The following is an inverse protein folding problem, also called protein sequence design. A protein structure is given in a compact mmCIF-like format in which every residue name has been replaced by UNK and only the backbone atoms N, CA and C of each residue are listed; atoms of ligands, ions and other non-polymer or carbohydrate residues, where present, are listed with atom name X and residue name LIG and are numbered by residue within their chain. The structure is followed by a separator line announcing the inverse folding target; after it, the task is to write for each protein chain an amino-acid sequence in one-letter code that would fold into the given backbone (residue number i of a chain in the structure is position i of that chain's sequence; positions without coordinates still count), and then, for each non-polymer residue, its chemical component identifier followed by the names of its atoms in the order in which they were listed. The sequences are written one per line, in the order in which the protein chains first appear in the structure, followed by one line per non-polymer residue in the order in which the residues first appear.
data_IF_593175063641
#
_entry.id   IF_593175063641
#
_cell.length_a   1.000
_cell.length_b   1.000
_cell.length_c   1.000
_cell.angle_alpha   90.00
_cell.angle_beta   90.00
_cell.angle_gamma   90.00
#
_symmetry.space_group_name_H-M   'P 1'
#
loop_
_entity.id
_entity.type
_entity.pdbx_description
1 polymer ?
#
# COMPACT_ATOMS: atom_id res chain seq x y z
N UNK A 1 2.20 -16.97 32.78
CA UNK A 1 1.99 -17.44 34.09
C UNK A 1 2.98 -18.76 33.73
N UNK A 2 3.97 -18.74 35.22
CA UNK A 2 5.09 -20.25 34.80
C UNK A 2 4.27 -21.34 34.29
N UNK A 3 4.81 -22.25 33.67
CA UNK A 3 4.11 -23.56 33.58
C UNK A 3 4.92 -24.54 33.92
N UNK A 4 6.08 -24.27 34.95
CA UNK A 4 6.69 -24.88 35.79
C UNK A 4 7.17 -24.29 37.53
N UNK A 5 6.70 -24.92 38.22
CA UNK A 5 7.14 -24.07 39.30
C UNK A 5 8.54 -24.80 39.99
N UNK A 6 9.38 -23.94 40.79
CA UNK A 6 10.62 -24.98 41.63
C UNK A 6 10.33 -24.77 42.77
N UNK A 7 10.38 -26.54 43.36
CA UNK A 7 10.61 -27.29 44.14
C UNK A 7 11.89 -26.83 45.22
N UNK A 8 12.17 -26.21 46.08
CA UNK A 8 13.11 -26.56 46.65
C UNK A 8 13.00 -27.24 48.31
N UNK A 9 14.29 -27.85 48.80
CA UNK A 9 14.45 -29.29 49.71
C UNK A 9 15.43 -28.54 50.74
N UNK A 10 14.64 -28.75 52.34
CA UNK A 10 15.48 -28.18 53.40
C UNK A 10 15.82 -29.80 54.05
N UNK A 11 17.53 -29.91 53.77
CA UNK A 11 17.83 -31.17 54.20
C UNK A 11 18.72 -30.40 55.91
N UNK A 12 17.80 -31.63 56.46
CA UNK A 12 18.69 -31.34 58.22
C UNK A 12 19.61 -31.69 58.16
N UNK A 13 20.75 -31.07 59.34
CA UNK A 13 21.97 -31.48 59.28
C UNK A 13 21.75 -32.07 60.84
N UNK A 14 22.86 -33.41 61.19
CA UNK A 14 22.92 -33.87 62.76
C UNK A 14 22.95 -32.88 63.42
N UNK A 15 23.41 -31.67 63.51
CA UNK A 15 23.73 -30.61 64.34
C UNK A 15 22.63 -29.49 64.71
N UNK A 16 21.64 -29.86 64.03
CA UNK A 16 19.88 -28.76 64.60
C UNK A 16 20.11 -27.77 63.08
N UNK A 17 21.19 -27.89 62.52
CA UNK A 17 20.77 -26.73 60.87
C UNK A 17 20.12 -27.36 59.67
N UNK A 18 19.85 -26.65 59.05
CA UNK A 18 18.92 -26.79 57.79
C UNK A 18 20.18 -26.19 56.72
N UNK A 19 20.47 -27.13 55.58
CA UNK A 19 20.80 -26.45 54.57
C UNK A 19 19.55 -26.19 53.50
N UNK A 20 19.24 -25.37 52.87
CA UNK A 20 18.49 -25.04 51.56
C UNK A 20 19.33 -25.60 50.49
N UNK A 21 18.76 -26.85 49.54
CA UNK A 21 19.55 -27.34 48.61
C UNK A 21 18.78 -27.57 47.38
N UNK A 22 18.74 -26.42 46.07
CA UNK A 22 17.97 -26.10 45.20
C UNK A 22 18.72 -25.51 44.25
N UNK A 23 19.01 -25.28 42.78
CA UNK A 23 20.13 -24.43 42.10
C UNK A 23 19.11 -23.72 40.99
N UNK A 24 17.79 -23.30 40.92
CA UNK A 24 17.50 -23.17 40.00
C UNK A 24 16.55 -21.84 40.64
N UNK A 25 17.42 -20.93 39.58
CA UNK A 25 16.35 -19.54 39.86
C UNK A 25 15.07 -19.41 38.42
N UNK A 26 13.78 -19.92 39.07
CA UNK A 26 12.92 -19.53 38.99
C UNK A 26 12.49 -18.49 37.97
N UNK A 27 13.59 -18.16 36.53
CA UNK A 27 13.18 -16.91 35.47
C UNK A 27 11.80 -17.34 35.32
N UNK A 28 10.72 -16.67 35.47
CA UNK A 28 9.63 -16.15 34.70
C UNK A 28 10.09 -14.94 33.78
N UNK A 29 9.76 -15.58 32.34
CA UNK A 29 10.29 -14.56 31.07
C UNK A 29 8.95 -14.28 31.06
N UNK A 30 8.27 -12.65 30.27
CA UNK A 30 7.35 -12.46 30.02
C UNK A 30 7.21 -13.18 28.59
N UNK A 31 5.58 -13.78 28.45
CA UNK A 31 5.32 -14.40 27.14
C UNK A 31 5.36 -12.50 25.97
N UNK A 32 6.19 -12.83 25.17
CA UNK A 32 6.58 -11.86 24.05
C UNK A 32 5.92 -12.52 22.64
N UNK A 33 5.62 -11.42 22.39
CA UNK A 33 4.95 -11.55 20.42
C UNK A 33 6.54 -11.35 19.62
N UNK A 34 6.55 -11.37 18.36
CA UNK A 34 7.88 -11.25 17.74
C UNK A 34 7.42 -9.39 17.64
N UNK A 35 8.12 -8.98 17.13
CA UNK A 35 7.94 -7.52 16.81
C UNK A 35 6.83 -7.19 15.54
N UNK A 36 6.23 -6.69 15.32
CA UNK A 36 4.91 -6.56 14.82
C UNK A 36 5.74 -5.76 13.49
N UNK A 37 5.70 -6.48 12.50
CA UNK A 37 6.02 -5.89 11.19
C UNK A 37 5.25 -5.20 10.51
N UNK A 38 5.79 -3.85 9.93
CA UNK A 38 5.04 -2.81 9.24
C UNK A 38 4.01 -2.73 8.33
N UNK A 39 3.61 -2.81 7.57
CA UNK A 39 2.89 -3.41 6.14
C UNK A 39 3.81 -2.49 5.15
N UNK A 40 3.66 -3.03 4.43
CA UNK A 40 4.20 -2.64 3.30
C UNK A 40 3.09 -1.17 2.88
N UNK A 41 3.42 -0.13 1.97
CA UNK A 41 2.81 1.11 1.48
C UNK A 41 1.65 1.57 3.05
N UNK A 42 2.56 1.35 4.39
CA UNK A 42 1.64 2.15 5.52
C UNK A 42 3.19 1.89 6.60
N UNK A 43 2.13 1.89 8.05
CA UNK A 43 3.01 2.29 8.83
C UNK A 43 2.40 1.40 10.26
N UNK A 44 3.34 1.38 11.42
CA UNK A 44 3.01 0.84 12.99
C UNK A 44 2.55 2.50 13.56
N UNK A 45 0.89 2.74 13.61
CA UNK A 45 0.89 4.15 14.24
C UNK A 45 1.33 3.69 16.08
N UNK A 46 1.53 2.60 16.29
CA UNK A 46 1.71 2.19 17.72
C UNK A 46 1.39 0.93 18.44
N UNK A 47 2.22 1.25 19.60
CA UNK A 47 1.76 -0.21 20.49
C UNK A 47 1.67 -0.02 21.57
N UNK A 48 0.85 -0.76 22.36
CA UNK A 48 0.37 -0.76 24.23
C UNK A 48 0.23 -1.52 24.62
N UNK A 49 1.20 -1.61 25.86
CA UNK A 49 0.84 -2.64 26.93
C UNK A 49 -0.09 -2.32 28.33
N UNK A 50 -1.14 -2.30 28.71
CA UNK A 50 -1.72 -1.64 29.60
C UNK A 50 -2.07 -0.44 29.84
N UNK A 51 -2.49 0.31 28.64
CA UNK A 51 -2.66 1.75 28.06
C UNK A 51 -1.27 2.62 28.18
N UNK A 52 -0.02 1.98 28.32
CA UNK A 52 1.08 2.65 28.49
C UNK A 52 1.72 2.69 26.89
N UNK A 53 2.40 3.21 25.94
CA UNK A 53 3.25 3.27 24.91
C UNK A 53 4.32 2.06 25.10
N UNK A 54 4.70 1.65 24.01
CA UNK A 54 5.60 0.43 23.93
C UNK A 54 6.54 0.96 22.83
N UNK A 55 7.80 0.60 22.60
CA UNK A 55 8.52 0.69 21.45
C UNK A 55 8.03 -0.20 20.54
N UNK A 56 7.92 0.00 19.12
CA UNK A 56 7.13 -0.77 18.10
C UNK A 56 8.16 -1.78 17.25
N UNK A 57 9.98 -1.54 17.49
CA UNK A 57 10.76 -2.19 17.14
C UNK A 57 10.98 -3.47 17.94
N UNK A 58 10.75 -3.12 19.02
CA UNK A 58 11.01 -4.08 20.24
C UNK A 58 10.07 -5.62 20.12
N UNK A 59 10.26 -6.50 20.67
CA UNK A 59 9.32 -7.57 21.10
C UNK A 59 8.16 -7.14 22.25
N UNK A 60 7.03 -7.42 21.97
CA UNK A 60 6.04 -6.68 22.55
C UNK A 60 5.60 -8.15 23.43
N UNK A 61 5.18 -7.19 25.15
CA UNK A 61 5.02 -8.42 25.95
C UNK A 61 3.53 -8.22 26.07
N UNK A 62 3.21 -9.83 26.66
CA UNK A 62 1.31 -10.04 26.83
C UNK A 62 1.01 -9.43 27.68
N UNK A 63 -0.27 -8.47 28.01
CA UNK A 63 -0.89 -8.51 26.65
C UNK A 63 -1.37 -7.05 25.82
N UNK A 64 -0.11 -6.68 25.03
CA UNK A 64 0.18 -6.15 24.51
C UNK A 64 -0.96 -6.04 22.89
N UNK A 65 -1.62 -4.41 22.42
CA UNK A 65 -2.37 -4.28 21.65
C UNK A 65 -2.03 -3.31 20.42
N UNK A 66 -1.60 -3.88 19.53
CA UNK A 66 -0.54 -2.97 18.25
C UNK A 66 -1.09 -2.29 17.06
N UNK A 67 -1.02 -1.16 16.58
CA UNK A 67 -2.25 -0.84 15.71
C UNK A 67 -1.66 -0.06 14.43
N UNK A 68 -1.84 -0.50 13.15
CA UNK A 68 -1.44 -0.09 11.57
C UNK A 68 -2.50 0.52 11.26
N UNK A 69 -1.83 1.50 10.46
CA UNK A 69 -2.38 2.48 9.23
C UNK A 69 -1.70 2.21 8.07
N UNK A 70 -2.34 2.56 6.75
CA UNK A 70 -1.95 2.19 5.34
C UNK A 70 -1.72 3.68 5.38
N UNK A 71 -0.83 4.25 4.40
CA UNK A 71 -0.37 5.35 3.70
C UNK A 71 -1.48 5.80 2.84
N UNK A 72 -1.73 7.29 3.14
CA UNK A 72 -3.12 7.96 2.08
C UNK A 72 -3.05 7.42 0.65
N UNK A 73 -4.02 7.12 0.32
CA UNK A 73 -4.19 6.44 -0.91
C UNK A 73 -4.43 4.81 -1.07
N UNK A 74 -3.45 4.49 -0.37
CA UNK A 74 -4.19 2.68 -0.04
C UNK A 74 -5.05 2.14 0.98
N UNK A 75 -5.93 1.34 1.00
CA UNK A 75 -7.06 0.45 1.50
C UNK A 75 -6.56 -0.42 2.31
N UNK A 76 -7.04 -0.82 3.75
CA UNK A 76 -6.29 -1.49 4.63
C UNK A 76 -7.43 -3.12 4.43
N UNK A 77 -6.71 -4.28 3.98
CA UNK A 77 -7.08 -5.18 4.10
C UNK A 77 -6.33 -6.33 5.03
N UNK A 78 -6.86 -7.06 5.92
CA UNK A 78 -6.77 -7.96 7.47
C UNK A 78 -7.27 -6.89 8.49
N UNK A 79 -5.99 -7.06 9.66
CA UNK A 79 -6.25 -6.44 10.70
C UNK A 79 -5.49 -5.32 10.72
N UNK A 80 -6.25 -4.21 11.17
CA UNK A 80 -5.47 -2.98 11.68
C UNK A 80 -4.72 -2.87 13.04
N UNK A 81 -5.78 -3.42 14.03
CA UNK A 81 -5.79 -3.93 15.38
C UNK A 81 -5.43 -5.19 15.43
N UNK A 82 -4.05 -5.52 16.31
CA UNK A 82 -3.89 -6.79 16.49
C UNK A 82 -3.53 -7.08 18.32
N UNK A 83 -4.05 -8.17 18.99
CA UNK A 83 -3.22 -8.20 19.96
C UNK A 83 -2.07 -9.81 20.15
N UNK A 84 -1.06 -9.43 21.19
CA UNK A 84 -0.86 -10.27 21.54
C UNK A 84 -1.30 -11.17 22.51
N UNK A 85 -0.99 -12.38 22.12
CA UNK A 85 -1.81 -13.29 22.62
C UNK A 85 -0.77 -13.93 24.10
N UNK A 86 -1.14 -14.81 24.54
CA UNK A 86 -0.69 -15.79 25.61
C UNK A 86 0.03 -16.97 24.89
N UNK A 87 -0.08 -16.91 23.87
CA UNK A 87 1.02 -18.27 22.86
C UNK A 87 2.04 -17.20 22.61
N UNK A 88 2.41 -16.28 22.48
CA UNK A 88 3.63 -15.50 22.01
C UNK A 88 3.30 -14.92 20.55
N UNK A 89 1.92 -15.71 20.19
CA UNK A 89 1.57 -14.86 18.34
C UNK A 89 0.27 -13.88 18.75
N UNK A 90 0.61 -12.97 17.43
CA UNK A 90 -0.47 -11.98 17.21
C UNK A 90 -1.71 -12.71 17.00
N UNK A 91 -2.70 -12.07 17.10
CA UNK A 91 -4.28 -12.83 16.77
C UNK A 91 -4.50 -11.64 14.86
N UNK A 92 -5.59 -12.10 14.87
CA UNK A 92 -5.92 -12.02 13.29
C UNK A 92 -4.88 -11.87 12.08
N UNK A 93 -5.22 -11.57 11.39
CA UNK A 93 -4.47 -11.60 10.10
C UNK A 93 -3.59 -10.09 9.72
N UNK A 94 -1.86 -10.67 9.27
CA UNK A 94 -1.36 -9.10 9.09
C UNK A 94 -2.35 -8.10 7.64
N UNK A 95 -1.73 -6.85 8.33
CA UNK A 95 -2.44 -6.29 7.66
C UNK A 95 -1.26 -5.92 5.99
N UNK A 96 -2.30 -5.50 5.11
CA UNK A 96 -2.06 -5.59 3.65
C UNK A 96 -2.36 -4.55 3.47
N UNK A 97 -1.88 -3.30 2.66
CA UNK A 97 -2.24 -2.14 2.18
C UNK A 97 -2.03 -2.29 0.51
N UNK A 98 -3.54 -1.98 0.11
CA UNK A 98 -3.65 -1.88 -1.49
C UNK A 98 -4.06 -0.97 -2.16
N UNK A 99 -3.36 -0.45 -3.33
CA UNK A 99 -3.87 0.57 -4.15
C UNK A 99 -5.14 -0.15 -4.95
N UNK A 100 -6.42 0.80 -4.64
CA UNK A 100 -7.61 0.62 -5.14
C UNK A 100 -8.05 2.05 -5.81
N UNK A 101 -7.49 2.84 -5.84
CA UNK A 101 -7.62 4.32 -6.64
C UNK A 101 -6.95 3.91 -7.78
N UNK A 102 -8.01 4.32 -8.44
CA UNK A 102 -7.45 4.47 -10.40
C UNK A 102 -6.30 5.75 -10.40
N UNK A 103 -5.30 5.75 -11.38
CA UNK A 103 -4.27 6.60 -11.96
C UNK A 103 -5.26 8.19 -12.57
N UNK A 104 -4.46 9.43 -11.78
CA UNK A 104 -4.93 10.57 -12.01
C UNK A 104 -4.63 11.14 -13.56
N UNK A 105 -5.63 11.16 -15.08
CA UNK A 105 -4.47 11.77 -15.85
C UNK A 105 -5.44 13.90 -15.56
N UNK A 106 -3.93 14.16 -15.83
CA UNK A 106 -4.43 15.79 -16.60
C UNK A 106 -4.75 15.77 -17.91
N UNK A 107 -5.89 15.84 -17.79
CA UNK A 107 -6.63 16.09 -19.53
C UNK A 107 -6.33 17.54 -20.04
N UNK A 108 -5.80 17.25 -21.12
CA UNK A 108 -5.35 18.32 -22.10
C UNK A 108 -6.34 19.19 -22.08
N UNK A 109 -6.58 20.86 -22.42
CA UNK A 109 -7.76 21.74 -23.06
C UNK A 109 -8.29 21.50 -24.26
N UNK A 110 -9.17 21.51 -25.03
CA UNK A 110 -9.46 21.26 -26.58
C UNK A 110 -8.83 22.08 -27.13
N UNK A 111 -8.03 21.16 -28.33
CA UNK A 111 -7.11 21.58 -28.84
C UNK A 111 -7.07 21.88 -30.44
N UNK A 112 -6.79 22.94 -31.00
CA UNK A 112 -7.58 23.64 -31.91
C UNK A 112 -6.49 23.68 -33.15
N UNK A 113 -6.13 22.88 -34.59
CA UNK A 113 -5.30 23.15 -35.84
C UNK A 113 -5.37 23.67 -36.82
N UNK A 114 -4.59 24.95 -37.06
CA UNK A 114 -5.19 24.92 -38.57
C UNK A 114 -4.35 24.86 -39.64
N UNK A 115 -5.26 24.03 -40.82
CA UNK A 115 -4.41 23.80 -42.26
C UNK A 115 -3.48 24.78 -43.07
N UNK A 116 -2.88 24.19 -43.56
CA UNK A 116 -2.02 25.09 -44.48
C UNK A 116 -3.03 26.06 -45.43
N UNK A 117 -2.95 26.94 -46.22
CA UNK A 117 -3.73 27.94 -46.89
C UNK A 117 -4.28 26.51 -48.48
N UNK A 118 -5.19 26.50 -49.10
CA UNK A 118 -5.49 25.38 -49.87
C UNK A 118 -5.69 23.95 -49.49
N UNK A 119 -5.07 23.64 -48.56
CA UNK A 119 -5.41 22.40 -47.83
C UNK A 119 -6.71 22.41 -47.04
N UNK A 120 -6.94 21.02 -46.81
CA UNK A 120 -8.32 20.92 -45.77
C UNK A 120 -8.06 19.90 -44.51
N UNK A 121 -6.69 19.83 -44.30
CA UNK A 121 -6.13 18.91 -43.29
C UNK A 121 -4.86 19.25 -42.91
N UNK A 122 -4.50 18.91 -41.50
CA UNK A 122 -3.51 19.02 -41.09
C UNK A 122 -2.95 17.60 -40.71
N UNK A 123 -1.46 17.81 -40.72
CA UNK A 123 -1.03 16.41 -39.75
C UNK A 123 -0.22 16.78 -38.68
N UNK A 124 -1.16 16.06 -37.65
CA UNK A 124 -0.47 16.91 -35.97
C UNK A 124 0.35 16.07 -35.66
N UNK A 125 1.31 16.48 -34.73
CA UNK A 125 2.76 16.86 -34.38
C UNK A 125 2.48 15.65 -32.78
N UNK A 126 0.90 15.99 -32.17
CA UNK A 126 0.59 15.63 -30.94
C UNK A 126 1.52 15.91 -30.12
N UNK A 127 1.40 17.38 -29.80
CA UNK A 127 2.04 18.45 -28.61
C UNK A 127 1.52 18.48 -27.26
N UNK A 128 0.81 17.45 -27.31
CA UNK A 128 0.03 17.78 -25.67
C UNK A 128 0.72 16.12 -25.45
N UNK A 129 1.52 15.44 -26.18
CA UNK A 129 1.81 13.99 -25.21
C UNK A 129 3.25 14.43 -24.86
N UNK A 130 4.05 13.86 -23.85
CA UNK A 130 2.84 12.79 -23.03
C UNK A 130 1.86 13.27 -22.00
N UNK A 131 1.17 13.07 -21.57
CA UNK A 131 -0.38 13.25 -21.00
C UNK A 131 0.36 12.88 -19.12
N UNK A 132 0.52 13.71 -18.67
CA UNK A 132 1.01 13.80 -16.76
C UNK A 132 -0.30 13.21 -16.45
N UNK A 133 0.34 12.25 -15.62
CA UNK A 133 -0.20 10.82 -14.82
C UNK A 133 0.06 10.61 -13.69
N UNK A 134 -1.04 10.86 -12.53
CA UNK A 134 -0.22 10.89 -11.55
C UNK A 134 -0.98 9.96 -10.54
N UNK A 135 -0.32 8.86 -10.11
CA UNK A 135 -0.32 7.80 -8.66
C UNK A 135 0.38 7.08 -7.72
N UNK A 136 -0.59 6.63 -6.99
CA UNK A 136 0.17 6.31 -5.50
C UNK A 136 1.25 4.86 -5.57
N UNK A 137 1.06 4.19 -6.83
CA UNK A 137 1.38 2.44 -7.17
C UNK A 137 2.28 2.89 -8.84
N UNK A 138 2.68 3.74 -8.58
CA UNK A 138 3.46 4.07 -10.13
C UNK A 138 4.51 2.53 -10.66
N UNK A 139 4.60 1.81 -11.75
CA UNK A 139 4.48 2.53 -12.76
C UNK A 139 2.90 2.36 -13.58
N UNK A 140 2.78 3.36 -14.22
CA UNK A 140 0.97 3.52 -14.69
C UNK A 140 1.36 3.76 -16.69
N UNK A 141 0.29 2.56 -17.10
CA UNK A 141 0.74 2.47 -18.74
C UNK A 141 -0.49 3.59 -19.08
N UNK A 142 0.00 3.97 -19.92
CA UNK A 142 -0.84 5.20 -21.10
C UNK A 142 -0.93 4.91 -22.17
N UNK A 143 -2.07 4.87 -23.00
CA UNK A 143 -2.20 4.11 -24.26
C UNK A 143 -3.48 5.07 -25.08
N UNK A 144 -3.38 5.04 -26.08
CA UNK A 144 -4.61 5.75 -27.10
C UNK A 144 -5.73 4.98 -27.18
N UNK A 145 -7.00 4.49 -26.96
CA UNK A 145 -7.86 3.52 -26.90
C UNK A 145 -8.15 3.71 -28.09
N UNK A 146 -8.90 4.62 -28.62
CA UNK A 146 -9.27 4.77 -30.21
C UNK A 146 -9.57 6.58 -30.05
N UNK A 147 -9.81 6.63 -31.73
CA UNK A 147 -10.09 8.01 -32.45
C UNK A 147 -11.49 7.80 -33.14
N UNK A 148 -12.43 8.79 -32.64
CA UNK A 148 -13.70 8.53 -32.61
C UNK A 148 -14.37 7.66 -32.73
N UNK A 149 -14.13 6.84 -31.64
CA UNK A 149 -14.55 5.60 -30.97
C UNK A 149 -14.28 4.27 -32.50
N UNK A 150 -13.46 4.38 -32.70
CA UNK A 150 -12.83 3.59 -33.29
C UNK A 150 -10.96 2.92 -33.08
N UNK A 151 -11.20 2.15 -32.30
CA UNK A 151 -9.74 1.32 -31.80
C UNK A 151 -9.32 1.37 -32.39
N UNK A 152 -7.75 2.04 -32.22
CA UNK A 152 -6.50 2.58 -32.88
C UNK A 152 -5.76 1.33 -32.91
N UNK A 153 -5.19 0.70 -33.81
CA UNK A 153 -4.27 -0.46 -33.85
C UNK A 153 -2.76 0.19 -33.41
N UNK A 154 -1.67 -0.95 -33.91
CA UNK A 154 -0.51 -0.27 -33.65
C UNK A 154 -0.02 0.95 -34.10
N UNK A 155 -0.62 1.11 -35.28
CA UNK A 155 -0.30 2.79 -36.11
C UNK A 155 -1.33 3.53 -36.19
N UNK A 156 -1.23 4.78 -35.20
CA UNK A 156 -1.98 5.90 -34.79
C UNK A 156 -2.21 7.03 -37.08
N UNK A 157 -2.97 7.12 -37.07
CA UNK A 157 -3.62 8.36 -38.28
C UNK A 157 -3.14 9.49 -37.88
N UNK A 158 -2.44 10.39 -38.42
CA UNK A 158 -1.44 11.61 -38.08
C UNK A 158 -2.17 12.79 -39.21
N UNK A 159 -2.96 12.31 -39.95
CA UNK A 159 -3.52 13.04 -40.89
C UNK A 159 -5.20 13.64 -40.77
N UNK A 160 -5.18 14.22 -40.55
CA UNK A 160 -6.57 15.09 -40.25
C UNK A 160 -7.67 16.17 -40.76
N UNK A 161 -8.46 15.72 -41.00
CA UNK A 161 -8.97 16.64 -42.18
C UNK A 161 -10.17 17.90 -41.60
N UNK A 162 -10.81 18.88 -42.16
CA UNK A 162 -11.15 19.57 -41.34
C UNK A 162 -12.55 19.20 -40.29
N UNK A 163 -12.50 19.32 -39.29
CA UNK A 163 -13.08 18.65 -38.29
C UNK A 163 -13.44 18.52 -36.70
N UNK A 164 -14.05 18.05 -36.39
CA UNK A 164 -13.49 17.47 -34.75
C UNK A 164 -13.59 15.65 -34.29
N UNK A 165 -11.98 15.83 -34.14
CA UNK A 165 -11.92 14.69 -33.69
C UNK A 165 -11.84 14.76 -31.55
N UNK A 166 -11.86 13.06 -31.44
CA UNK A 166 -12.06 12.78 -29.87
C UNK A 166 -11.22 11.84 -29.85
N UNK A 167 -10.17 11.77 -28.93
CA UNK A 167 -8.69 11.22 -28.54
C UNK A 167 -9.14 10.29 -26.84
N UNK A 168 -9.54 9.30 -27.11
CA UNK A 168 -9.95 8.27 -26.02
C UNK A 168 -8.18 7.81 -25.24
N UNK A 169 -8.14 8.30 -24.39
CA UNK A 169 -6.81 8.05 -24.08
C UNK A 169 -7.36 7.13 -22.34
N UNK A 170 -6.24 5.79 -22.15
CA UNK A 170 -6.86 4.84 -20.65
C UNK A 170 -5.39 5.16 -20.27
N UNK A 171 -5.35 5.48 -19.03
CA UNK A 171 -4.24 5.00 -17.77
C UNK A 171 -4.46 3.89 -17.25
N UNK A 172 -3.83 2.91 -16.86
CA UNK A 172 -3.93 1.82 -16.25
C UNK A 172 -2.58 1.70 -15.14
N UNK A 173 -2.53 1.51 -14.03
CA UNK A 173 -1.87 1.21 -12.65
C UNK A 173 -1.20 -0.18 -13.23
N UNK A 174 -0.54 -0.84 -11.95
CA UNK A 174 -0.18 -1.85 -11.57
C UNK A 174 -0.86 -2.63 -11.04
N UNK A 175 -1.79 -2.52 -10.51
CA UNK A 175 -2.59 -3.15 -9.59
C UNK A 175 -4.16 -3.31 -10.68
N UNK A 176 -4.05 -2.84 -11.68
CA UNK A 176 -4.97 -2.85 -12.42
C UNK A 176 -6.52 -1.91 -12.40
N UNK A 177 -6.64 -0.81 -11.78
CA UNK A 177 -6.66 0.74 -11.58
C UNK A 177 -6.62 1.15 -12.96
N UNK A 178 -8.04 1.88 -13.33
CA UNK A 178 -8.22 2.29 -14.73
C UNK A 178 -8.89 3.78 -14.92
N UNK A 179 -8.48 4.96 -15.12
CA UNK A 179 -8.78 6.23 -15.74
C UNK A 179 -8.89 6.43 -17.09
N UNK A 180 -9.70 7.31 -17.39
CA UNK A 180 -10.08 7.36 -19.30
C UNK A 180 -9.91 8.62 -19.55
N UNK A 181 -8.74 9.53 -20.57
CA UNK A 181 -9.33 11.42 -20.35
C UNK A 181 -9.63 11.34 -21.52
N UNK A 182 -10.64 11.96 -22.15
CA UNK A 182 -10.46 12.44 -23.74
C UNK A 182 -9.97 13.80 -24.08
N UNK A 183 -9.33 13.37 -25.28
CA UNK A 183 -8.78 14.79 -25.88
C UNK A 183 -9.83 15.19 -26.87
N UNK A 184 -10.03 16.42 -27.10
CA UNK A 184 -10.78 16.79 -28.09
C UNK A 184 -10.02 17.84 -29.58
N UNK A 185 -9.42 17.95 -30.37
CA UNK A 185 -8.88 18.01 -31.49
C UNK A 185 -10.11 18.78 -32.63
N UNK A 186 -9.81 20.19 -32.49
CA UNK A 186 -10.65 21.02 -33.73
C UNK A 186 -9.52 21.14 -35.08
N UNK A 187 -10.00 20.61 -36.48
CA UNK A 187 -9.10 21.41 -37.32
C UNK A 187 -9.72 22.03 -38.34
N UNK A 188 -9.39 23.55 -38.41
CA UNK A 188 -10.04 24.19 -39.27
C UNK A 188 -9.06 24.30 -40.79
N UNK A 189 -9.79 25.00 -41.86
CA UNK A 189 -9.33 25.09 -42.83
C UNK A 189 -9.13 26.42 -42.92
#
# INVERSE_FOLDING_TARGET
MPTVGSEVTCLANDNGSGRWEGTFLTVCDPVKCVPFDPPEHGFIQGCSHEGMGTDTTESQVFPSVCTAACDDGYTPFGSVNRNCLISGIWDGLPLDCLDVTAPSIVCPDPITEFAQPRNNFVVSDFSWEPLQVVDVSPPVDVRLLSINSVGEGENRTTVFTEGLYSFLYLAVDQEGNEDTCTVDLTVRG
#
